data_IF_983233772369
#
_entry.id   IF_983233772369
#
_cell.length_a   1.000
_cell.length_b   1.000
_cell.length_c   1.000
_cell.angle_alpha   90.00
_cell.angle_beta   90.00
_cell.angle_gamma   90.00
#
_symmetry.space_group_name_H-M   'P 1'
#
loop_
_entity.id
_entity.type
_entity.pdbx_description
1 polymer ?
#
# COMPACT_ATOMS: atom_id res chain seq x y z
N UNK A 1 -14.84 2.38 -2.01
CA UNK A 1 -13.91 3.12 -2.14
C UNK A 1 -13.44 4.27 -0.70
N UNK A 2 -12.42 3.45 0.08
CA UNK A 2 -12.01 4.68 1.32
C UNK A 2 -11.56 5.70 0.76
N UNK A 3 -11.48 7.04 1.56
CA UNK A 3 -11.17 8.44 1.55
C UNK A 3 -9.78 8.28 2.14
N UNK A 4 -9.50 8.93 1.18
CA UNK A 4 -7.91 8.69 1.42
C UNK A 4 -7.12 10.29 0.78
N UNK A 5 -6.29 10.55 1.60
CA UNK A 5 -5.60 12.00 1.37
C UNK A 5 -4.06 11.71 1.08
N UNK A 6 -2.77 12.08 0.08
CA UNK A 6 -1.69 11.85 -0.02
C UNK A 6 -1.02 12.82 1.14
N UNK A 7 -0.58 12.24 1.81
CA UNK A 7 0.56 13.41 2.81
C UNK A 7 2.02 13.45 2.29
N UNK A 8 2.32 12.39 1.33
CA UNK A 8 3.59 12.26 1.15
C UNK A 8 3.88 11.38 0.41
N UNK A 9 4.71 11.76 -0.78
CA UNK A 9 5.08 11.32 -1.49
C UNK A 9 6.92 11.45 -1.73
N UNK A 10 7.48 9.88 -1.62
CA UNK A 10 8.82 10.20 -2.45
C UNK A 10 9.05 9.30 -3.79
N UNK A 11 9.58 9.88 -4.86
CA UNK A 11 9.93 9.56 -5.89
C UNK A 11 11.28 9.25 -6.39
N UNK A 12 11.95 8.42 -6.33
CA UNK A 12 13.32 8.13 -7.22
C UNK A 12 13.05 7.76 -8.54
N UNK A 13 13.40 8.10 -9.19
CA UNK A 13 13.49 8.02 -10.58
C UNK A 13 13.93 5.98 -11.19
N UNK A 14 12.92 5.59 -11.72
CA UNK A 14 12.73 4.01 -12.20
C UNK A 14 13.18 3.07 -11.20
N UNK A 15 13.32 3.26 -10.16
CA UNK A 15 14.03 2.64 -8.97
C UNK A 15 12.86 2.58 -7.75
N UNK A 16 12.43 3.72 -6.90
CA UNK A 16 11.61 3.38 -5.66
C UNK A 16 10.44 4.67 -5.64
N UNK A 17 9.63 4.46 -5.07
CA UNK A 17 8.17 5.04 -4.74
C UNK A 17 7.44 4.67 -3.34
N UNK A 18 8.09 5.93 -2.55
CA UNK A 18 6.86 5.67 -0.99
C UNK A 18 5.83 6.78 -1.08
N UNK A 19 4.53 6.18 -0.82
CA UNK A 19 3.24 7.02 -0.39
C UNK A 19 2.77 6.64 0.97
N UNK A 20 2.63 7.54 1.51
CA UNK A 20 1.81 8.19 2.57
C UNK A 20 0.13 8.79 2.66
N UNK A 21 -0.84 7.71 2.81
CA UNK A 21 -1.94 8.39 2.99
C UNK A 21 -2.88 8.55 4.40
N UNK A 22 -3.03 9.40 4.45
CA UNK A 22 -4.00 9.47 5.76
C UNK A 22 -5.62 9.46 5.08
N UNK A 23 -5.64 8.10 6.04
CA UNK A 23 -7.26 7.41 5.94
C UNK A 23 -8.37 8.47 6.33
N UNK A 24 -9.09 9.14 5.73
CA UNK A 24 -10.20 10.03 6.41
C UNK A 24 -11.43 9.34 6.38
N UNK A 25 -12.03 8.09 5.67
CA UNK A 25 -12.93 6.82 6.11
C UNK A 25 -12.47 6.62 7.75
N UNK A 26 -13.70 6.50 8.41
CA UNK A 26 -14.27 5.76 9.90
C UNK A 26 -14.29 4.62 9.55
N UNK A 27 -14.86 4.14 8.14
CA UNK A 27 -14.78 2.16 7.86
C UNK A 27 -13.62 1.67 7.64
N UNK A 28 -12.16 2.25 7.35
CA UNK A 28 -10.77 1.60 7.44
C UNK A 28 -10.64 1.35 8.66
N UNK A 29 -10.70 -0.14 8.22
CA UNK A 29 -10.35 -1.38 9.76
C UNK A 29 -9.66 -1.81 9.19
N UNK A 30 -8.43 -2.54 10.68
CA UNK A 30 -8.04 -3.53 10.57
C UNK A 30 -8.17 -4.62 11.00
N UNK A 31 -8.40 -5.67 11.47
CA UNK A 31 -8.67 -7.03 12.18
C UNK A 31 -6.60 -7.34 12.39
N UNK A 32 -6.15 -6.67 13.77
CA UNK A 32 -4.90 -6.82 14.17
C UNK A 32 -5.54 -8.42 15.14
N UNK A 33 -6.60 -8.94 15.67
CA UNK A 33 -6.25 -9.99 16.57
C UNK A 33 -6.02 -11.42 16.04
N UNK A 34 -5.75 -11.52 14.93
CA UNK A 34 -5.76 -12.76 14.04
C UNK A 34 -6.70 -13.64 14.29
N UNK A 35 -7.88 -13.37 14.84
CA UNK A 35 -8.71 -14.90 15.18
C UNK A 35 -9.99 -14.16 14.15
N UNK A 36 -10.25 -14.85 13.34
CA UNK A 36 -11.49 -14.82 12.47
C UNK A 36 -12.84 -14.90 13.53
N UNK A 37 -13.16 -15.83 14.38
CA UNK A 37 -14.49 -16.04 15.49
C UNK A 37 -14.13 -14.65 16.27
N UNK A 38 -12.91 -13.82 17.20
CA UNK A 38 -12.92 -12.98 17.60
C UNK A 38 -12.11 -11.68 16.91
N UNK A 39 -12.59 -11.40 15.67
CA UNK A 39 -12.37 -9.89 15.25
C UNK A 39 -12.49 -8.66 16.25
N UNK A 40 -10.83 -8.05 16.50
CA UNK A 40 -10.46 -6.86 17.32
C UNK A 40 -10.33 -5.66 16.05
N UNK A 41 -11.08 -4.85 15.34
CA UNK A 41 -11.54 -4.54 14.01
C UNK A 41 -10.61 -3.24 14.64
N UNK A 42 -9.68 -2.27 14.54
CA UNK A 42 -9.00 -1.17 14.58
C UNK A 42 -8.86 -0.21 13.91
N UNK A 43 -9.09 0.86 13.79
CA UNK A 43 -9.20 2.10 12.64
C UNK A 43 -7.99 2.24 12.22
N UNK A 44 -8.12 2.27 10.81
CA UNK A 44 -6.42 3.13 10.27
C UNK A 44 -6.65 4.52 9.70
N UNK A 45 -5.43 5.61 10.94
CA UNK A 45 -5.46 6.42 10.40
C UNK A 45 -4.27 6.76 9.41
N UNK A 46 -3.38 6.12 9.08
CA UNK A 46 -2.34 6.12 7.78
C UNK A 46 -2.03 4.86 7.40
N UNK A 47 -1.77 4.97 5.78
CA UNK A 47 -1.39 3.63 5.16
C UNK A 47 -0.29 4.42 4.51
N UNK A 48 0.91 3.72 4.58
CA UNK A 48 2.73 3.59 3.66
C UNK A 48 1.96 2.95 2.94
N UNK A 49 2.83 3.12 1.70
CA UNK A 49 2.77 1.97 0.71
C UNK A 49 4.20 2.09 0.08
N UNK A 50 5.19 1.12 -0.23
CA UNK A 50 6.23 1.54 -0.52
C UNK A 50 6.63 0.71 -1.99
N UNK A 51 6.91 0.89 -2.98
CA UNK A 51 6.74 0.08 -4.64
C UNK A 51 8.14 0.15 -5.03
N UNK A 52 8.98 -0.94 -5.79
CA UNK A 52 10.16 -0.87 -5.97
C UNK A 52 9.79 -1.32 -7.72
N UNK A 53 10.48 -0.30 -8.45
CA UNK A 53 10.01 -0.52 -9.99
C UNK A 53 11.14 -1.07 -10.64
N UNK A 54 11.11 -1.61 -11.59
CA UNK A 54 12.05 -2.68 -12.31
C UNK A 54 12.26 -2.41 -13.82
N UNK A 55 12.91 -1.63 -14.53
CA UNK A 55 12.80 -1.79 -16.03
C UNK A 55 13.92 -3.22 -16.38
N UNK A 56 13.05 -4.07 -17.43
CA UNK A 56 14.04 -4.84 -18.44
C UNK A 56 13.52 -4.51 -19.60
N UNK A 57 15.11 -4.21 -20.36
CA UNK A 57 15.61 -3.47 -21.61
C UNK A 57 15.67 -5.06 -22.37
N UNK A 58 14.80 -5.36 -23.27
CA UNK A 58 14.33 -6.68 -24.21
C UNK A 58 14.47 -5.96 -26.07
N UNK A 59 15.51 -5.78 -26.33
CA UNK A 59 15.85 -5.42 -27.49
C UNK A 59 15.25 -3.76 -27.70
N UNK A 60 13.87 -3.64 -28.38
CA UNK A 60 13.37 -2.18 -28.69
C UNK A 60 11.89 -2.37 -27.64
N UNK A 61 12.14 -3.12 -26.68
CA UNK A 61 10.92 -3.02 -25.64
C UNK A 61 11.51 -2.58 -24.32
N UNK A 62 10.72 -2.00 -23.52
CA UNK A 62 11.13 -1.45 -22.18
C UNK A 62 9.77 -2.14 -21.64
N UNK A 63 10.13 -2.91 -20.33
CA UNK A 63 9.12 -3.60 -19.80
C UNK A 63 9.23 -3.21 -18.19
N UNK A 64 8.81 -2.27 -17.89
CA UNK A 64 8.28 -1.77 -16.21
C UNK A 64 7.65 -2.87 -15.47
N UNK A 65 8.80 -3.61 -14.19
CA UNK A 65 7.60 -4.26 -13.35
C UNK A 65 7.78 -3.33 -12.16
N UNK A 66 6.53 -3.41 -11.52
CA UNK A 66 6.10 -2.60 -9.83
C UNK A 66 6.15 -3.63 -9.17
N UNK A 67 6.49 -3.84 -7.79
CA UNK A 67 6.37 -4.46 -6.87
C UNK A 67 6.47 -3.93 -5.51
N UNK A 68 5.27 -4.26 -4.66
CA UNK A 68 5.29 -3.48 -3.59
C UNK A 68 5.91 -4.14 -2.52
N UNK A 69 6.77 -3.42 -2.14
CA UNK A 69 7.99 -3.43 -1.04
C UNK A 69 7.40 -3.53 0.49
N UNK A 70 6.85 -2.36 0.76
CA UNK A 70 6.13 -2.43 1.97
C UNK A 70 4.23 -2.06 2.02
N UNK A 71 3.82 -2.79 3.06
CA UNK A 71 2.48 -2.05 3.31
C UNK A 71 2.44 -1.67 5.05
N UNK A 72 2.51 -0.84 5.68
CA UNK A 72 2.11 -0.34 7.30
C UNK A 72 1.05 0.25 7.48
N UNK A 73 0.68 0.60 8.36
CA UNK A 73 -0.40 0.79 8.76
C UNK A 73 -0.43 1.42 10.21
N UNK A 74 -1.07 2.58 10.03
CA UNK A 74 -0.93 3.58 11.40
C UNK A 74 -2.46 3.30 12.20
N UNK A 75 -2.39 2.59 13.48
CA UNK A 75 -3.88 2.44 13.53
C UNK A 75 -3.94 3.43 14.88
N UNK A 76 -5.39 4.12 15.08
CA UNK A 76 -5.74 4.90 16.69
C UNK A 76 -6.11 3.60 17.46
N UNK A 77 -4.85 3.02 18.05
CA UNK A 77 -4.76 2.17 19.27
C UNK A 77 -3.48 2.36 20.18
N UNK A 78 -3.98 3.36 21.49
CA UNK A 78 -2.97 3.35 21.67
C UNK A 78 -1.61 2.68 22.38
N UNK A 79 -2.33 1.19 22.45
CA UNK A 79 -1.38 0.07 22.72
C UNK A 79 -0.62 -0.40 21.55
N UNK A 80 -1.08 -0.63 20.29
CA UNK A 80 -0.73 -0.95 18.91
C UNK A 80 -0.88 0.06 18.14
N UNK A 81 -0.26 0.72 17.79
CA UNK A 81 0.09 1.80 17.02
C UNK A 81 0.52 1.88 15.65
N UNK A 82 1.19 0.61 15.19
CA UNK A 82 1.57 0.01 13.67
C UNK A 82 1.48 -1.13 13.54
N UNK A 83 1.13 -1.22 12.67
CA UNK A 83 0.62 -2.58 11.86
C UNK A 83 1.71 -3.52 10.33
N UNK A 84 2.20 -4.13 10.08
CA UNK A 84 2.79 -4.31 8.70
C UNK A 84 2.37 -5.83 8.46
N UNK A 85 2.40 -5.85 6.62
CA UNK A 85 2.27 -6.75 6.02
C UNK A 85 3.10 -7.33 6.14
N UNK A 86 3.48 -8.90 6.89
CA UNK A 86 4.28 -9.76 6.50
C UNK A 86 4.95 -9.89 5.30
N UNK A 87 6.21 -9.73 4.76
CA UNK A 87 7.02 -9.86 3.57
C UNK A 87 6.35 -10.77 2.93
N UNK A 88 6.48 -12.02 3.35
CA UNK A 88 6.01 -13.41 1.95
C UNK A 88 4.22 -12.75 1.88
N UNK A 89 3.55 -12.41 2.19
CA UNK A 89 2.21 -11.46 1.63
C UNK A 89 2.01 -10.47 1.07
N UNK A 90 3.41 -9.97 0.42
CA UNK A 90 3.21 -8.28 -0.37
C UNK A 90 2.95 -8.40 -1.54
N UNK A 91 2.94 -9.80 -2.19
CA UNK A 91 2.58 -10.45 -3.06
C UNK A 91 0.94 -11.39 -3.81
N UNK A 92 0.68 -11.04 -2.53
CA UNK A 92 -0.76 -11.59 -2.14
C UNK A 92 -2.23 -10.94 -1.79
N UNK A 93 -2.18 -9.55 -2.97
CA UNK A 93 -3.53 -8.82 -2.92
C UNK A 93 -4.69 -9.13 -2.56
N UNK A 94 -5.17 -10.63 -2.88
CA UNK A 94 -5.69 -11.51 -2.60
C UNK A 94 -6.17 -11.28 -0.97
N UNK A 95 -5.21 -11.16 -0.26
CA UNK A 95 -5.57 -11.35 1.40
C UNK A 95 -5.08 -10.00 2.29
N UNK A 96 -4.86 -8.97 1.42
CA UNK A 96 -5.45 -7.54 2.01
C UNK A 96 -6.47 -7.55 2.01
N UNK A 97 -7.18 -6.83 2.87
CA UNK A 97 -8.52 -5.87 3.30
C UNK A 97 -8.41 -5.33 1.48
N UNK A 98 -9.43 -5.11 0.74
CA UNK A 98 -10.16 -5.38 -0.36
C UNK A 98 -9.67 -3.72 -0.76
N UNK A 99 -9.98 -2.58 0.50
CA UNK A 99 -9.78 -1.20 -0.31
C UNK A 99 -8.59 -1.11 0.22
N UNK A 100 -7.14 -1.76 0.83
CA UNK A 100 -5.77 -1.53 0.95
C UNK A 100 -5.37 -2.11 -0.85
N UNK A 101 -5.97 -3.00 -1.81
CA UNK A 101 -5.82 -3.64 -2.77
C UNK A 101 -6.02 -2.26 -3.78
N UNK A 102 -7.18 -1.80 -3.50
CA UNK A 102 -7.44 -0.34 -4.52
C UNK A 102 -6.85 0.31 -3.99
N UNK A 103 -6.36 1.01 -3.08
CA UNK A 103 -4.94 1.65 -2.74
C UNK A 103 -4.27 1.94 -3.41
N UNK A 104 -3.45 0.48 -3.49
CA UNK A 104 -2.08 -0.47 -3.22
C UNK A 104 -2.39 0.06 -5.73
N UNK A 105 -3.23 -0.58 -6.04
CA UNK A 105 -3.43 -0.11 -7.20
C UNK A 105 -3.43 1.53 -7.54
N UNK A 106 -4.77 2.25 -7.08
CA UNK A 106 -4.96 3.45 -7.17
C UNK A 106 -3.18 4.71 -7.41
N UNK A 107 -2.50 4.23 -6.36
CA UNK A 107 -1.50 4.73 -6.39
C UNK A 107 -0.23 3.84 -6.66
N UNK A 108 0.00 2.86 -7.55
CA UNK A 108 0.83 2.41 -7.89
C UNK A 108 1.74 3.19 -9.42
N UNK A 109 2.71 3.35 -9.16
CA UNK A 109 3.54 4.05 -10.04
C UNK A 109 3.66 3.44 -11.18
N UNK A 110 2.85 3.94 -12.00
CA UNK A 110 2.57 3.54 -13.56
C UNK A 110 3.83 3.69 -14.43
N UNK A 111 4.05 2.50 -14.75
CA UNK A 111 5.82 2.37 -15.74
C UNK A 111 5.91 3.00 -16.62
N UNK A 112 5.06 4.21 -17.19
CA UNK A 112 4.90 4.91 -18.01
C UNK A 112 5.47 6.71 -17.71
N UNK A 113 6.63 7.22 -18.13
CA UNK A 113 6.58 8.54 -17.84
C UNK A 113 5.50 9.03 -19.25
N UNK A 114 4.61 10.13 -19.15
CA UNK A 114 3.73 10.47 -19.73
C UNK A 114 2.64 10.76 -19.35
N UNK A 115 2.24 12.09 -19.02
CA UNK A 115 0.88 13.07 -19.25
C UNK A 115 -0.38 12.69 -18.98
N UNK A 116 -0.74 12.42 -18.24
CA UNK A 116 -2.31 14.12 -18.09
C UNK A 116 -2.36 15.21 -17.13
#
# INVERSE_FOLDING_TARGET
>A
MITSTVIYERTQQYTETGVRLRIDDVSATLNVSGNPNNPKPISVTELAIGYKATQVHSGRTTKTTVEVTNITYLLDDPDCKMAYVHASRLDQPQEWPTWVAELVEHYSPSGTGGAQ
#
